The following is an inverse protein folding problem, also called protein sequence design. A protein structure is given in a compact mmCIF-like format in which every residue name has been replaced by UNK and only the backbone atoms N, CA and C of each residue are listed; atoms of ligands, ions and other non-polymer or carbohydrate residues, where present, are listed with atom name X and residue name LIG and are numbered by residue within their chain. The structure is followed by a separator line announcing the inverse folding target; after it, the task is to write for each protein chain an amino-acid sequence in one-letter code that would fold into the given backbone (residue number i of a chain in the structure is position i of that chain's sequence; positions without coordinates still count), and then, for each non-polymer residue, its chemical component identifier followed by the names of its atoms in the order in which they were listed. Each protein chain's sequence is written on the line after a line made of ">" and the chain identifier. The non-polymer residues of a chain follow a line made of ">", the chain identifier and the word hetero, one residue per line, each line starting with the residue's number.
data_IF_560415353480
#
_entry.id   IF_560415353480
#
_cell.length_a   1.000
_cell.length_b   1.000
_cell.length_c   1.000
_cell.angle_alpha   90.00
_cell.angle_beta   90.00
_cell.angle_gamma   90.00
#
_symmetry.space_group_name_H-M   'P 1'
#
loop_
_entity.id
_entity.type
_entity.pdbx_description
1 polymer ?
#
# COMPACT_ATOMS: atom_id res chain seq x y z
N UNK A 1 9.25 0.33 -5.60
CA UNK A 1 8.13 -0.98 -6.25
C UNK A 1 7.19 -0.44 -6.94
N UNK A 2 7.38 -0.67 -8.49
CA UNK A 2 6.09 -0.49 -9.08
C UNK A 2 4.76 -1.03 -9.38
N UNK A 3 3.74 -0.96 -9.84
CA UNK A 3 2.58 -1.57 -10.10
C UNK A 3 2.36 -1.78 -11.46
N UNK A 4 3.03 -2.32 -12.07
CA UNK A 4 2.64 -2.97 -13.72
C UNK A 4 0.81 -2.38 -14.17
N UNK A 5 0.67 -1.60 -15.10
CA UNK A 5 -0.34 -1.31 -15.47
C UNK A 5 -1.40 -2.96 -15.74
N UNK A 6 -1.21 -3.91 -15.65
CA UNK A 6 -1.90 -4.71 -15.17
C UNK A 6 -2.56 -5.05 -14.24
N UNK A 7 -2.45 -4.57 -12.79
CA UNK A 7 -2.96 -4.68 -11.42
C UNK A 7 -2.49 -5.58 -10.87
N UNK A 8 -1.44 -5.68 -11.10
CA UNK A 8 -0.44 -6.72 -10.49
C UNK A 8 0.99 -5.74 -9.11
N UNK A 9 1.05 -6.23 -8.74
CA UNK A 9 2.65 -6.01 -7.89
C UNK A 9 3.37 -6.71 -8.40
N UNK A 10 4.58 -6.18 -9.19
CA UNK A 10 5.54 -6.31 -9.71
C UNK A 10 6.47 -7.19 -8.92
N UNK A 11 6.31 -6.77 -7.45
CA UNK A 11 7.10 -8.31 -6.17
C UNK A 11 6.31 -7.80 -5.08
N UNK A 12 6.02 -8.87 -4.74
CA UNK A 12 5.43 -9.14 -3.17
C UNK A 12 6.37 -8.67 -2.57
N UNK A 13 5.96 -7.35 -1.70
CA UNK A 13 7.00 -6.39 -0.53
C UNK A 13 6.87 -7.58 0.45
N UNK A 14 8.58 -7.37 0.38
CA UNK A 14 9.19 -8.50 1.80
C UNK A 14 9.05 -8.13 2.73
N UNK A 15 9.22 -6.68 3.03
CA UNK A 15 9.64 -5.53 4.13
C UNK A 15 9.09 -4.81 3.50
N UNK A 16 8.70 -3.95 5.08
CA UNK A 16 8.70 -2.40 5.13
C UNK A 16 8.90 -1.32 5.80
N UNK A 17 9.10 -0.20 5.81
CA UNK A 17 9.97 0.76 6.87
C UNK A 17 9.27 1.85 7.03
N UNK A 18 8.37 1.89 8.10
CA UNK A 18 7.64 3.11 8.35
C UNK A 18 8.02 4.35 9.30
N UNK A 19 8.21 4.99 8.75
CA UNK A 19 8.81 5.86 10.08
C UNK A 19 10.16 5.23 10.97
N UNK A 20 11.30 4.96 9.87
CA UNK A 20 12.07 4.52 10.77
C UNK A 20 12.20 3.00 11.20
N UNK A 21 11.25 2.81 11.37
CA UNK A 21 10.87 1.10 12.18
C UNK A 21 10.42 -0.01 10.63
N UNK A 22 11.20 -0.72 10.51
CA UNK A 22 11.27 -2.12 9.50
C UNK A 22 10.03 -2.93 10.13
N UNK A 23 9.44 -3.68 9.26
CA UNK A 23 8.33 -4.73 9.40
C UNK A 23 9.11 -5.49 8.18
N UNK A 24 8.70 -6.69 8.67
CA UNK A 24 8.77 -7.85 7.90
C UNK A 24 7.16 -8.10 7.52
N UNK A 25 6.79 -8.45 6.07
CA UNK A 25 5.38 -8.49 5.60
C UNK A 25 5.18 -9.68 5.50
N UNK A 26 4.09 -10.19 6.19
CA UNK A 26 3.69 -11.71 6.57
C UNK A 26 2.63 -11.52 5.39
N UNK A 27 1.74 -10.67 4.99
CA UNK A 27 0.72 -11.12 4.24
C UNK A 27 0.27 -9.99 3.57
N UNK A 28 -0.37 -9.45 2.10
CA UNK A 28 -0.56 -8.62 1.22
C UNK A 28 -2.59 -8.67 1.30
N UNK A 29 -3.20 -7.77 1.24
CA UNK A 29 -4.69 -7.49 0.32
C UNK A 29 -4.67 -6.78 -0.71
N UNK A 30 -4.83 -6.84 -2.09
CA UNK A 30 -4.82 -5.64 -2.97
C UNK A 30 -4.18 -6.23 -4.13
N UNK A 31 -3.65 -5.44 -5.02
CA UNK A 31 -4.20 -3.86 -4.95
C UNK A 31 -5.12 -3.81 -5.53
N UNK A 32 -6.15 -2.81 -4.77
CA UNK A 32 -7.20 -1.96 -4.77
C UNK A 32 -7.36 -0.81 -5.73
N UNK A 33 -7.38 -1.05 -7.13
CA UNK A 33 -7.49 0.14 -7.80
C UNK A 33 -8.69 1.36 -7.36
N UNK A 34 -8.30 2.06 -6.85
CA UNK A 34 -9.46 3.54 -6.69
C UNK A 34 -9.55 4.92 -7.15
N UNK A 35 -10.87 4.94 -7.88
CA UNK A 35 -10.99 5.98 -8.66
C UNK A 35 -11.58 6.90 -7.62
N UNK A 36 -10.61 8.14 -7.77
CA UNK A 36 -11.57 8.96 -7.18
C UNK A 36 -11.89 10.46 -8.13
N UNK A 37 -13.65 10.73 -8.27
CA UNK A 37 -13.79 11.99 -8.48
C UNK A 37 -13.91 11.44 -10.03
N UNK A 38 -14.56 10.36 -10.12
CA UNK A 38 -14.21 9.84 -11.66
C UNK A 38 -15.72 10.43 -12.71
N UNK A 39 -16.32 11.09 -11.33
CA UNK A 39 -17.41 11.87 -12.72
C UNK A 39 -16.48 12.88 -12.72
N UNK A 40 -15.96 13.58 -12.63
CA UNK A 40 -14.91 14.77 -12.90
C UNK A 40 -13.89 14.83 -14.02
N UNK A 41 -13.83 14.64 -15.06
CA UNK A 41 -13.04 14.61 -15.98
C UNK A 41 -11.59 15.33 -15.61
N UNK A 42 -11.48 16.31 -14.90
CA UNK A 42 -10.37 17.56 -15.05
C UNK A 42 -9.64 16.62 -13.39
N UNK A 43 -10.81 16.27 -12.50
CA UNK A 43 -10.05 15.94 -10.93
C UNK A 43 -10.05 14.18 -10.88
N UNK A 44 -10.58 13.88 -11.96
CA UNK A 44 -10.22 11.93 -11.84
C UNK A 44 -8.87 12.03 -11.66
N UNK A 45 -8.82 11.12 -10.15
CA UNK A 45 -7.19 10.62 -9.38
C UNK A 45 -7.25 9.53 -9.45
N UNK A 46 -6.46 8.61 -10.15
CA UNK A 46 -6.25 7.27 -9.82
C UNK A 46 -5.20 6.93 -8.62
N UNK A 47 -5.35 6.14 -7.66
CA UNK A 47 -4.65 5.90 -6.57
C UNK A 47 -5.02 4.44 -6.72
N UNK A 48 -4.07 3.29 -5.59
CA UNK A 48 -4.00 1.80 -5.90
C UNK A 48 -3.84 2.08 -4.07
N UNK A 49 -4.43 1.35 -3.68
CA UNK A 49 -4.98 0.79 -1.89
C UNK A 49 -4.07 -0.53 -2.45
N UNK A 50 -3.30 -0.87 -1.15
CA UNK A 50 -2.74 -1.49 -0.18
C UNK A 50 -2.54 -1.82 1.18
N UNK A 51 -3.45 -3.46 1.67
CA UNK A 51 -3.00 -3.29 3.03
C UNK A 51 -2.37 -4.38 3.24
N UNK A 52 -1.16 -4.02 4.01
CA UNK A 52 0.66 -5.15 4.58
C UNK A 52 -0.61 -5.64 6.01
N UNK A 53 -0.14 -6.97 6.11
CA UNK A 53 -0.14 -7.78 7.58
C UNK A 53 1.59 -7.70 7.65
N UNK A 54 1.98 -7.28 8.83
CA UNK A 54 3.43 -6.90 8.65
C UNK A 54 3.42 -7.20 10.30
N UNK A 55 4.94 -8.05 10.78
CA UNK A 55 5.15 -8.11 12.20
C UNK A 55 6.14 -7.35 12.09
N UNK A 56 6.41 -6.36 13.50
CA UNK A 56 7.67 -5.87 13.58
C UNK A 56 8.92 -6.97 14.60
N UNK A 57 9.80 -6.84 15.26
CA UNK A 57 11.02 -7.28 15.50
C UNK A 57 10.85 -7.89 16.73
N UNK A 58 9.54 -7.51 17.06
CA UNK A 58 8.95 -7.87 18.78
C UNK A 58 8.17 -9.17 18.48
N UNK A 59 7.55 -9.28 17.46
CA UNK A 59 6.62 -10.50 17.00
C UNK A 59 5.68 -9.70 16.68
N UNK A 60 4.83 -8.74 17.05
CA UNK A 60 3.70 -8.18 17.43
C UNK A 60 3.03 -8.00 15.84
N UNK A 61 2.04 -7.99 15.49
CA UNK A 61 1.27 -8.01 14.59
C UNK A 61 0.79 -6.63 14.50
N UNK A 62 0.66 -6.00 13.05
CA UNK A 62 -0.16 -4.93 12.81
C UNK A 62 -0.47 -4.85 11.38
N UNK A 63 -1.61 -4.25 10.90
CA UNK A 63 -2.03 -3.74 9.60
C UNK A 63 -2.06 -2.46 8.78
N UNK A 64 -1.09 -2.42 8.26
CA UNK A 64 -0.77 -1.19 7.15
C UNK A 64 -1.72 -1.03 6.20
N UNK A 65 -2.71 0.24 5.94
CA UNK A 65 -2.94 0.88 4.78
C UNK A 65 -2.26 1.62 4.17
N UNK A 66 -1.70 1.04 2.74
CA UNK A 66 -0.56 2.34 2.02
C UNK A 66 -1.76 2.51 0.61
N UNK A 67 -1.30 3.20 0.38
CA UNK A 67 -1.74 4.35 -0.85
C UNK A 67 -0.39 4.65 -2.17
N UNK A 68 -0.93 4.78 -3.28
CA UNK A 68 -0.25 4.35 -4.21
C UNK A 68 -0.22 5.40 -4.90
N UNK A 69 0.02 6.56 -5.49
CA UNK A 69 -0.30 7.98 -6.19
C UNK A 69 0.99 8.76 -6.87
N UNK A 70 1.29 9.03 -7.77
CA UNK A 70 2.44 9.16 -8.75
C UNK A 70 3.89 8.45 -8.43
N UNK A 71 3.41 7.48 -8.37
CA UNK A 71 4.47 6.45 -8.25
C UNK A 71 5.43 6.27 -6.45
N UNK A 72 4.52 7.73 -5.89
CA UNK A 72 4.45 7.59 -4.72
C UNK A 72 4.10 6.55 -3.52
N UNK A 73 4.49 5.83 -2.55
CA UNK A 73 3.78 4.75 -1.75
C UNK A 73 3.42 6.12 -0.44
N UNK A 74 2.47 5.86 0.39
CA UNK A 74 2.39 6.72 1.74
C UNK A 74 1.31 5.76 2.35
N UNK A 75 1.60 6.02 3.45
CA UNK A 75 0.88 5.61 4.65
C UNK A 75 -0.28 6.05 4.85
N UNK A 76 -1.46 5.53 4.51
CA UNK A 76 -3.19 5.72 5.19
C UNK A 76 -3.43 5.69 6.06
N UNK A 77 -3.31 4.47 6.75
CA UNK A 77 -3.99 4.29 8.17
C UNK A 77 -3.03 3.20 8.33
N UNK A 78 -3.00 2.89 10.19
CA UNK A 78 -1.95 1.83 10.70
C UNK A 78 -2.98 1.41 11.68
N UNK A 79 -3.05 0.25 11.79
CA UNK A 79 -4.22 -0.76 13.13
C UNK A 79 -3.40 -1.51 13.70
N UNK A 80 -3.48 -1.31 15.33
CA UNK A 80 -2.37 -2.01 15.74
C UNK A 80 -3.22 -3.64 16.38
#
# INVERSE_FOLDING_TARGET
>A
MGVTGRHELDAEPAVVTVSGHTYVVMRTAGPWPVEERWWDARRKRRHVRLQLLVQNKRGALRVFLMGLENHQWRLLARYD
#
